data_IF_607014632274
#
_entry.id   IF_607014632274
#
_cell.length_a   1.000
_cell.length_b   1.000
_cell.length_c   1.000
_cell.angle_alpha   90.00
_cell.angle_beta   90.00
_cell.angle_gamma   90.00
#
_symmetry.space_group_name_H-M   'P 1'
#
loop_
_entity.id
_entity.type
_entity.pdbx_description
1 polymer ?
#
# COMPACT_ATOMS: atom_id res chain seq x y z
N UNK A 1 3.48 15.22 -9.00
CA UNK A 1 3.47 15.00 -7.66
C UNK A 1 1.74 14.43 -7.59
N UNK A 2 2.56 13.12 -6.87
CA UNK A 2 1.37 12.32 -6.65
C UNK A 2 0.77 12.50 -5.61
N UNK A 3 -0.97 12.63 -5.25
CA UNK A 3 -1.35 12.54 -4.23
C UNK A 3 -2.69 12.33 -4.52
N UNK A 4 -3.07 11.10 -3.03
CA UNK A 4 -4.25 10.51 -2.81
C UNK A 4 -5.12 11.20 -1.95
N UNK A 5 -6.64 11.29 -2.54
CA UNK A 5 -7.93 11.51 -1.71
C UNK A 5 -8.68 11.02 -1.17
N UNK A 6 -9.83 10.86 -0.37
CA UNK A 6 -10.46 10.00 0.23
C UNK A 6 -10.78 8.74 -0.63
N UNK A 7 -10.82 7.82 0.15
CA UNK A 7 -10.84 6.48 -0.66
C UNK A 7 -12.51 6.76 -0.90
N UNK A 8 -13.36 6.42 -2.10
CA UNK A 8 -14.73 6.10 -2.33
C UNK A 8 -15.20 4.64 -2.42
N UNK A 9 -14.32 3.47 -2.43
CA UNK A 9 -14.52 2.34 -2.32
C UNK A 9 -13.14 1.94 -1.38
N UNK A 10 -13.34 0.47 -0.71
CA UNK A 10 -12.65 0.06 0.02
C UNK A 10 -12.04 0.45 0.79
N UNK A 11 -10.72 0.09 1.72
CA UNK A 11 -10.34 0.66 2.80
C UNK A 11 -8.64 1.19 2.70
N UNK A 12 -7.97 0.11 1.24
CA UNK A 12 -6.52 0.24 1.38
C UNK A 12 -6.29 0.44 0.01
N UNK A 13 -5.17 1.66 -0.47
CA UNK A 13 -4.21 1.88 -1.28
C UNK A 13 -2.92 1.34 -1.23
N UNK A 14 -2.89 0.52 -2.88
CA UNK A 14 -1.09 0.03 -2.67
C UNK A 14 -0.50 0.89 -4.20
N UNK A 15 0.83 1.85 -3.64
CA UNK A 15 1.57 2.36 -4.53
C UNK A 15 2.84 1.51 -4.70
N UNK A 16 3.12 1.42 -6.34
CA UNK A 16 4.25 0.58 -6.41
C UNK A 16 5.24 1.51 -7.19
N UNK A 17 6.21 1.28 -6.66
CA UNK A 17 7.37 1.91 -7.74
C UNK A 17 8.35 1.12 -8.54
N UNK A 18 8.64 1.41 -9.77
CA UNK A 18 9.57 0.78 -10.13
C UNK A 18 11.14 0.83 -9.73
N UNK A 19 11.57 -0.90 -9.71
CA UNK A 19 12.57 -0.63 -9.22
C UNK A 19 12.28 -1.04 -7.44
N UNK A 20 11.01 -0.87 -6.99
CA UNK A 20 10.77 -0.90 -5.57
C UNK A 20 11.51 -0.37 -4.61
N UNK A 21 11.18 -0.60 -3.21
CA UNK A 21 11.48 0.60 -2.31
C UNK A 21 13.01 -0.31 -1.71
N UNK A 22 13.74 0.38 -1.81
CA UNK A 22 15.01 -0.29 -1.33
C UNK A 22 15.49 -0.09 0.11
N UNK A 23 14.65 -1.15 1.05
CA UNK A 23 14.86 -1.46 2.24
C UNK A 23 15.54 -2.44 2.88
N UNK A 24 16.30 -2.94 4.00
CA UNK A 24 16.96 -3.65 4.37
C UNK A 24 15.90 -5.05 4.32
N UNK A 25 16.58 -6.82 4.22
CA UNK A 25 15.51 -7.38 4.16
C UNK A 25 15.93 -8.70 5.80
N UNK A 26 14.42 -8.45 6.25
CA UNK A 26 14.78 -8.83 7.70
C UNK A 26 13.71 -9.69 7.43
N UNK A 27 14.36 -10.76 7.97
CA UNK A 27 13.74 -12.38 8.31
C UNK A 27 13.43 -12.51 6.16
N UNK A 28 14.08 -12.52 5.95
CA UNK A 28 13.84 -12.19 4.39
C UNK A 28 13.06 -11.65 3.37
N UNK A 29 12.52 -10.84 4.77
CA UNK A 29 11.02 -9.87 3.62
C UNK A 29 11.92 -8.50 3.81
N UNK A 30 10.72 -7.76 2.87
CA UNK A 30 10.72 -6.28 3.20
C UNK A 30 9.26 -5.72 3.75
N UNK A 31 8.74 -6.63 4.45
CA UNK A 31 7.16 -5.61 4.92
C UNK A 31 7.81 -5.24 6.33
N UNK A 32 6.54 -4.04 6.46
CA UNK A 32 6.98 -3.66 8.30
C UNK A 32 5.97 -4.38 9.31
N UNK A 33 6.51 -4.76 9.86
CA UNK A 33 5.65 -4.76 11.50
C UNK A 33 6.19 -3.74 12.42
N UNK A 34 5.02 -2.75 12.26
CA UNK A 34 5.01 -1.87 13.10
C UNK A 34 5.17 -2.23 14.92
N UNK A 35 4.25 -3.11 15.49
CA UNK A 35 4.73 -3.51 16.23
C UNK A 35 5.45 -3.83 17.15
N UNK A 36 6.14 -5.06 16.45
CA UNK A 36 7.50 -4.80 16.85
C UNK A 36 8.71 -4.63 16.19
N UNK A 37 8.44 -3.13 15.49
CA UNK A 37 9.49 -2.16 14.88
C UNK A 37 10.54 -3.23 14.01
N UNK A 38 10.18 -3.72 13.26
CA UNK A 38 10.96 -5.25 12.16
C UNK A 38 10.19 -4.69 11.11
N UNK A 39 11.34 -4.50 10.32
CA UNK A 39 11.53 -3.83 8.42
C UNK A 39 11.06 -2.96 7.97
N UNK A 40 10.50 -3.30 6.88
CA UNK A 40 10.06 -2.06 5.92
C UNK A 40 11.48 -0.75 6.16
N UNK A 41 11.12 0.23 6.46
CA UNK A 41 11.40 1.90 6.75
C UNK A 41 11.77 2.09 7.84
N UNK A 42 12.87 1.87 8.66
CA UNK A 42 12.98 1.70 10.02
C UNK A 42 12.07 1.72 11.07
N UNK A 43 11.34 0.42 10.31
CA UNK A 43 10.89 -0.75 11.62
C UNK A 43 9.31 0.03 11.94
N UNK A 44 9.05 1.17 11.19
CA UNK A 44 7.53 2.00 11.37
C UNK A 44 6.99 2.78 9.84
N UNK A 45 5.45 3.32 10.48
CA UNK A 45 4.87 3.82 9.79
C UNK A 45 5.83 5.35 9.01
N UNK A 46 5.31 5.15 8.17
CA UNK A 46 5.97 6.59 7.03
C UNK A 46 5.56 7.93 8.22
N UNK A 47 6.39 8.52 7.79
CA UNK A 47 5.98 10.28 8.10
C UNK A 47 6.25 11.36 7.59
N UNK A 48 5.82 12.58 7.62
CA UNK A 48 6.37 13.66 6.78
C UNK A 48 7.54 13.93 6.58
N UNK A 49 8.25 13.88 5.38
CA UNK A 49 9.83 14.27 5.02
C UNK A 49 10.18 13.00 5.30
N UNK A 50 9.85 11.85 5.11
CA UNK A 50 10.54 10.61 4.79
C UNK A 50 11.36 10.91 3.34
N UNK A 51 11.98 10.03 3.02
CA UNK A 51 12.90 10.03 2.03
C UNK A 51 13.45 8.43 2.19
N UNK A 52 12.29 7.57 1.18
CA UNK A 52 12.20 6.01 0.81
C UNK A 52 13.52 6.25 -0.60
N UNK A 53 14.27 5.42 -0.16
CA UNK A 53 15.14 4.82 -1.08
C UNK A 53 14.70 3.95 -2.19
N UNK A 54 14.77 3.93 -3.29
CA UNK A 54 14.08 3.32 -4.74
C UNK A 54 15.17 2.47 -4.99
N UNK A 55 15.08 1.03 -5.58
CA UNK A 55 16.00 0.26 -6.09
C UNK A 55 16.44 0.74 -7.08
N UNK A 56 17.31 0.34 -8.28
CA UNK A 56 17.34 -0.03 -9.92
C UNK A 56 16.10 -0.85 -10.06
N UNK A 57 15.99 0.11 -11.28
CA UNK A 57 14.44 -0.24 -12.02
C UNK A 57 15.01 -1.36 -12.94
N UNK A 58 14.75 -2.54 -13.45
CA UNK A 58 14.88 -3.68 -14.46
C UNK A 58 13.81 -3.31 -15.34
N UNK A 59 13.62 -2.38 -16.24
CA UNK A 59 13.06 -1.86 -17.49
C UNK A 59 12.53 -0.40 -17.70
N UNK A 60 11.92 -0.23 -19.03
CA UNK A 60 10.52 0.57 -19.03
C UNK A 60 9.19 0.89 -18.15
N UNK A 61 9.66 2.00 -16.99
CA UNK A 61 8.51 2.35 -16.77
C UNK A 61 6.95 2.73 -17.62
N UNK A 62 5.92 2.79 -17.39
CA UNK A 62 5.23 3.63 -18.40
C UNK A 62 4.31 4.43 -17.48
N UNK A 63 3.66 5.58 -17.48
CA UNK A 63 2.96 6.20 -16.89
C UNK A 63 1.45 5.54 -16.96
N UNK A 64 0.81 5.64 -15.89
CA UNK A 64 -0.78 4.89 -15.94
C UNK A 64 -0.58 3.81 -15.77
N UNK A 65 0.65 3.01 -15.52
CA UNK A 65 0.68 1.27 -15.76
C UNK A 65 0.29 1.25 -14.06
N UNK A 66 -0.68 0.15 -14.42
CA UNK A 66 -1.99 -0.50 -13.24
C UNK A 66 -1.48 -2.25 -13.02
N UNK A 67 -1.91 -2.47 -12.27
CA UNK A 67 -2.20 -4.17 -12.09
C UNK A 67 -2.99 -4.45 -13.05
N UNK A 68 -2.96 -5.70 -13.67
CA UNK A 68 -4.01 -5.84 -14.24
C UNK A 68 -5.40 -6.42 -13.55
N UNK A 69 -6.81 -6.14 -14.56
CA UNK A 69 -7.54 -6.25 -13.20
C UNK A 69 -8.19 -7.39 -12.83
N UNK A 70 -7.74 -8.69 -13.56
CA UNK A 70 -7.86 -9.60 -12.51
C UNK A 70 -6.66 -10.25 -11.11
N UNK A 71 -6.31 -9.43 -10.85
CA UNK A 71 -4.65 -9.09 -9.73
C UNK A 71 -5.72 -7.90 -8.85
N UNK A 72 -6.45 -7.34 -9.79
CA UNK A 72 -6.83 -6.43 -8.56
C UNK A 72 -7.87 -7.25 -7.68
N UNK A 73 -7.76 -6.43 -6.31
CA UNK A 73 -8.59 -6.77 -5.25
C UNK A 73 -10.23 -6.76 -5.83
N UNK A 74 -10.63 -7.38 -5.99
CA UNK A 74 -12.39 -6.84 -6.16
C UNK A 74 -13.19 -6.26 -5.03
N UNK A 75 -13.10 -4.86 -4.84
CA UNK A 75 -13.56 -3.48 -3.96
C UNK A 75 -15.37 -4.45 -4.27
N UNK A 76 -15.90 -5.33 -3.65
CA UNK A 76 -17.36 -6.08 -3.48
C UNK A 76 -18.26 -4.75 -3.28
N UNK A 77 -19.39 -4.51 -4.24
CA UNK A 77 -20.21 -3.80 -4.00
C UNK A 77 -21.13 -4.77 -2.92
N UNK A 78 -21.33 -3.83 -1.69
CA UNK A 78 -21.92 -4.25 -0.53
C UNK A 78 -22.72 -5.47 -0.59
N UNK A 79 -21.04 -6.44 0.23
CA UNK A 79 -21.88 -7.78 0.88
C UNK A 79 -22.23 -7.24 1.78
N UNK A 80 -23.49 -7.90 2.31
CA UNK A 80 -23.94 -8.03 4.18
C UNK A 80 -23.32 -8.91 4.90
N UNK A 81 -21.69 -8.54 5.21
CA UNK A 81 -21.02 -9.05 6.10
C UNK A 81 -21.30 -8.87 7.14
N UNK A 82 -21.66 -9.49 7.95
CA UNK A 82 -21.95 -9.56 9.63
C UNK A 82 -20.87 -9.30 10.35
N UNK A 83 -19.30 -9.02 9.66
CA UNK A 83 -18.13 -8.91 10.66
C UNK A 83 -17.72 -7.02 10.41
N UNK A 84 -18.61 -6.08 10.04
CA UNK A 84 -18.22 -4.40 9.82
C UNK A 84 -19.23 -4.10 10.44
N UNK A 85 -19.06 -4.48 12.26
CA UNK A 85 -19.74 -3.54 13.13
C UNK A 85 -19.94 -2.03 13.09
N UNK A 86 -19.12 -1.30 12.41
CA UNK A 86 -18.90 0.23 12.53
C UNK A 86 -19.07 0.92 10.87
N UNK A 87 -20.12 0.47 10.51
CA UNK A 87 -20.50 1.48 9.42
C UNK A 87 -21.76 1.50 9.70
N UNK A 88 -22.19 1.74 11.21
CA UNK A 88 -24.14 2.75 11.16
C UNK A 88 -23.16 3.63 11.54
N UNK A 89 -23.13 4.66 10.97
CA UNK A 89 -23.57 6.03 11.47
C UNK A 89 -24.47 6.41 10.00
N UNK A 90 -25.10 6.78 10.22
CA UNK A 90 -26.70 7.76 9.95
C UNK A 90 -26.03 9.01 10.37
N UNK A 91 -26.10 9.86 8.78
CA UNK A 91 -27.03 11.12 8.36
C UNK A 91 -26.43 11.20 7.00
#
# INVERSE_FOLDING_TARGET
MLRFDFPKAGARAYLAVAGGIDVPLVLGSRSTYALGTLGGFQGRRLVAGDELPVGVASGKSRPGASLPMALRQSLGAKSPCGWCRACTTSA
#
